data_IF_492241362997
#
_entry.id   IF_492241362997
#
_cell.length_a   1.000
_cell.length_b   1.000
_cell.length_c   1.000
_cell.angle_alpha   90.00
_cell.angle_beta   90.00
_cell.angle_gamma   90.00
#
_symmetry.space_group_name_H-M   'P 1'
#
loop_
_entity.id
_entity.type
_entity.pdbx_description
1 polymer ?
#
# COMPACT_ATOMS: atom_id res chain seq x y z
N UNK A 1 36.24 -4.94 -5.09
CA UNK A 1 35.83 -5.57 -6.72
C UNK A 1 33.68 -4.05 -6.27
N UNK A 2 33.73 -4.11 -7.18
CA UNK A 2 32.93 -3.47 -7.15
C UNK A 2 31.54 -4.19 -6.61
N UNK A 3 30.87 -3.48 -5.62
CA UNK A 3 29.63 -3.78 -5.11
C UNK A 3 28.63 -4.19 -5.96
N UNK A 4 27.99 -5.46 -5.97
CA UNK A 4 27.43 -5.99 -7.29
C UNK A 4 25.64 -5.26 -6.98
N UNK A 5 25.31 -4.56 -8.55
CA UNK A 5 24.08 -3.17 -8.38
C UNK A 5 22.81 -4.81 -7.55
N UNK A 6 21.85 -3.92 -7.20
CA UNK A 6 20.32 -4.58 -6.85
C UNK A 6 19.45 -3.87 -7.18
N UNK A 7 18.63 -4.57 -7.89
CA UNK A 7 17.25 -4.01 -8.25
C UNK A 7 15.69 -4.02 -7.07
N UNK A 8 14.94 -3.13 -7.67
CA UNK A 8 13.78 -3.45 -6.49
C UNK A 8 12.53 -3.01 -7.72
N UNK A 9 11.36 -3.69 -7.60
CA UNK A 9 10.77 -3.49 -8.63
C UNK A 9 9.46 -3.63 -7.65
N UNK A 10 8.21 -1.93 -7.05
CA UNK A 10 7.59 -1.94 -6.42
C UNK A 10 6.22 -2.56 -7.16
N UNK A 11 5.23 -3.33 -6.64
CA UNK A 11 4.33 -3.79 -7.33
C UNK A 11 3.34 -3.07 -7.28
N UNK A 12 1.97 -2.70 -7.76
CA UNK A 12 0.79 -1.91 -7.17
C UNK A 12 -0.03 -2.88 -7.78
N UNK A 13 -1.53 -2.67 -7.39
CA UNK A 13 -2.64 -3.33 -7.64
C UNK A 13 -3.10 -2.83 -9.28
N UNK A 14 -2.16 -1.92 -9.68
CA UNK A 14 -2.95 -1.16 -11.17
C UNK A 14 -4.23 -0.19 -10.81
N UNK A 15 -4.46 0.73 -11.95
CA UNK A 15 -5.18 1.85 -11.98
C UNK A 15 -5.60 2.00 -12.96
N UNK A 16 -6.98 2.34 -13.52
CA UNK A 16 -7.52 3.77 -14.73
C UNK A 16 -7.10 5.08 -14.15
N UNK A 17 -7.16 5.34 -12.97
CA UNK A 17 -6.29 6.67 -12.71
C UNK A 17 -5.38 6.60 -13.30
N UNK A 18 -4.87 8.29 -13.85
CA UNK A 18 -3.87 8.65 -14.33
C UNK A 18 -2.58 9.11 -12.97
N UNK A 19 -3.49 9.16 -12.05
CA UNK A 19 -2.36 10.15 -10.70
C UNK A 19 -2.30 8.37 -10.16
N UNK A 20 -2.26 7.58 -9.73
CA UNK A 20 -1.55 6.29 -9.30
C UNK A 20 0.08 6.26 -9.84
N UNK A 21 -0.66 5.78 -11.25
CA UNK A 21 1.10 5.47 -11.87
C UNK A 21 1.95 6.36 -11.45
N UNK A 22 1.42 7.72 -11.48
CA UNK A 22 2.97 9.15 -11.63
C UNK A 22 2.71 8.59 -9.94
N UNK A 23 2.33 8.55 -9.04
CA UNK A 23 2.08 8.77 -7.45
C UNK A 23 3.52 7.32 -7.35
N UNK A 24 2.91 6.90 -8.06
CA UNK A 24 3.71 4.84 -7.85
C UNK A 24 5.37 5.69 -8.13
N UNK A 25 5.50 6.07 -9.50
CA UNK A 25 7.21 6.69 -9.65
C UNK A 25 7.32 7.32 -8.62
N UNK A 26 6.61 8.34 -8.17
CA UNK A 26 7.22 9.37 -7.07
C UNK A 26 7.51 8.64 -5.90
N UNK A 27 6.89 8.08 -5.57
CA UNK A 27 7.39 6.76 -4.54
C UNK A 27 8.56 6.25 -4.76
N UNK A 28 8.70 5.54 -6.13
CA UNK A 28 10.06 4.92 -6.32
C UNK A 28 11.44 5.56 -6.02
N UNK A 29 11.09 6.86 -6.60
CA UNK A 29 12.18 8.15 -6.69
C UNK A 29 12.75 8.29 -5.31
N UNK A 30 11.87 8.11 -4.24
CA UNK A 30 11.88 8.62 -2.67
C UNK A 30 12.59 6.99 -1.92
N UNK A 31 12.11 6.09 -2.34
CA UNK A 31 12.21 4.57 -2.17
C UNK A 31 14.15 4.38 -2.46
N UNK A 32 14.13 4.93 -3.84
CA UNK A 32 15.60 4.96 -4.63
C UNK A 32 16.35 5.66 -3.37
N UNK A 33 15.84 7.13 -2.84
CA UNK A 33 16.86 8.04 -2.52
C UNK A 33 17.34 6.96 -1.26
N UNK A 34 15.88 7.12 -0.22
CA UNK A 34 16.17 6.45 1.45
C UNK A 34 17.40 5.37 0.72
N UNK A 35 17.31 4.55 -0.21
CA UNK A 35 18.25 3.03 -0.17
C UNK A 35 19.27 3.37 -0.42
N UNK A 36 19.52 4.16 -1.15
CA UNK A 36 21.30 4.77 -2.17
C UNK A 36 21.56 5.28 -0.62
N UNK A 37 21.16 6.32 0.33
CA UNK A 37 21.92 6.41 1.82
C UNK A 37 22.46 5.92 2.75
N UNK A 38 21.94 4.28 2.72
CA UNK A 38 22.54 3.00 3.30
C UNK A 38 23.19 1.80 2.40
N UNK A 39 23.43 2.42 1.19
CA UNK A 39 24.34 1.29 0.42
C UNK A 39 25.53 2.45 -0.52
N UNK A 40 26.79 1.93 -1.13
CA UNK A 40 27.05 2.17 -2.25
C UNK A 40 27.36 1.28 -3.16
N UNK A 41 26.25 0.60 -3.30
CA UNK A 41 26.22 -0.08 -4.57
C UNK A 41 25.48 0.49 -5.64
N UNK A 42 25.30 0.20 -6.62
CA UNK A 42 24.78 1.05 -7.29
C UNK A 42 23.24 0.31 -7.58
N UNK A 43 22.17 0.69 -7.22
CA UNK A 43 20.60 0.23 -7.46
C UNK A 43 19.31 0.98 -8.06
N UNK A 44 18.91 -0.02 -8.77
CA UNK A 44 17.35 0.18 -9.32
C UNK A 44 16.48 0.42 -8.62
N UNK A 45 15.46 1.56 -8.92
CA UNK A 45 13.81 1.11 -8.15
C UNK A 45 13.38 1.95 -9.31
N UNK A 46 11.92 0.70 -9.26
CA UNK A 46 11.05 0.47 -10.84
C UNK A 46 9.88 0.54 -10.33
N UNK A 47 8.52 0.30 -11.10
CA UNK A 47 7.44 0.22 -10.98
C UNK A 47 7.11 -0.29 -11.72
N UNK A 48 5.91 -1.41 -11.53
CA UNK A 48 5.12 -2.35 -12.49
C UNK A 48 3.64 -2.36 -11.85
N UNK A 49 3.07 -2.56 -12.40
CA UNK A 49 1.44 -2.90 -12.30
C UNK A 49 1.07 -4.69 -12.19
N UNK A 50 0.20 -4.96 -11.33
CA UNK A 50 -0.18 -6.65 -11.42
C UNK A 50 -1.46 -6.63 -12.26
N UNK A 51 -2.31 -5.32 -12.48
CA UNK A 51 -3.06 -5.46 -13.08
C UNK A 51 -3.28 -4.53 -13.94
N UNK A 52 -4.11 -4.22 -15.36
CA UNK A 52 -4.23 -2.96 -16.11
C UNK A 52 -3.01 -2.50 -16.40
N UNK A 53 -2.14 -3.51 -16.81
CA UNK A 53 -0.99 -3.12 -17.26
C UNK A 53 -0.99 -3.49 -18.66
N UNK A 54 -0.14 -2.53 -19.58
CA UNK A 54 0.21 -3.12 -20.90
C UNK A 54 1.04 -4.40 -21.19
N UNK A 55 2.25 -4.35 -20.10
CA UNK A 55 3.27 -5.32 -20.05
C UNK A 55 3.00 -6.35 -18.73
N UNK A 56 2.62 -7.75 -18.87
CA UNK A 56 2.15 -8.46 -18.04
C UNK A 56 3.41 -7.79 -16.46
N UNK A 57 2.98 -8.31 -15.35
CA UNK A 57 4.00 -8.57 -14.19
C UNK A 57 5.45 -9.25 -14.53
N UNK A 58 5.47 -10.58 -14.70
CA UNK A 58 6.27 -11.76 -15.33
C UNK A 58 7.04 -11.13 -16.08
N UNK A 59 6.84 -10.68 -17.06
CA UNK A 59 7.57 -9.81 -17.91
C UNK A 59 8.46 -8.55 -17.81
N UNK A 60 7.82 -8.00 -16.84
CA UNK A 60 8.23 -6.90 -16.43
C UNK A 60 9.29 -7.36 -15.59
N UNK A 61 9.30 -7.96 -14.36
CA UNK A 61 10.66 -8.71 -13.82
C UNK A 61 11.69 -9.43 -14.64
N UNK A 62 11.15 -9.98 -16.07
CA UNK A 62 12.25 -10.38 -16.72
C UNK A 62 13.10 -9.42 -17.44
N UNK A 63 12.47 -8.03 -18.08
CA UNK A 63 13.23 -6.85 -18.26
C UNK A 63 14.01 -6.13 -17.11
N UNK A 64 13.60 -6.12 -16.44
CA UNK A 64 14.33 -5.63 -14.81
C UNK A 64 15.39 -6.69 -14.86
N UNK A 65 15.23 -8.17 -14.67
CA UNK A 65 16.44 -8.83 -14.39
C UNK A 65 17.54 -8.68 -15.55
N UNK A 66 17.18 -9.19 -16.95
CA UNK A 66 18.14 -9.43 -17.49
C UNK A 66 19.06 -8.38 -17.52
N UNK A 67 18.36 -6.97 -17.23
CA UNK A 67 19.08 -6.02 -17.66
C UNK A 67 19.68 -5.61 -16.08
N UNK A 68 19.60 -6.09 -15.35
CA UNK A 68 20.31 -6.64 -13.86
C UNK A 68 21.39 -7.43 -13.94
N UNK A 69 21.52 -8.52 -14.63
CA UNK A 69 22.39 -9.67 -15.17
C UNK A 69 23.45 -8.93 -15.88
N UNK A 70 22.98 -8.47 -16.88
CA UNK A 70 23.89 -7.34 -17.84
C UNK A 70 24.83 -6.13 -16.81
N UNK A 71 24.41 -6.10 -16.02
CA UNK A 71 24.97 -5.01 -14.95
C UNK A 71 26.15 -5.98 -13.91
N UNK A 72 25.67 -7.25 -13.67
CA UNK A 72 26.38 -8.24 -12.91
C UNK A 72 26.05 -8.34 -11.55
N UNK A 73 24.43 -8.03 -11.64
CA UNK A 73 23.46 -8.11 -9.97
C UNK A 73 22.95 -9.36 -10.36
N UNK A 74 22.46 -9.90 -8.84
CA UNK A 74 22.27 -11.09 -8.47
C UNK A 74 20.90 -11.43 -7.89
N UNK A 75 20.37 -10.26 -7.11
CA UNK A 75 18.79 -9.99 -6.40
C UNK A 75 18.44 -8.94 -7.11
N UNK A 76 17.09 -9.53 -7.50
CA UNK A 76 15.58 -8.36 -7.68
C UNK A 76 14.93 -8.79 -6.06
N UNK A 77 14.49 -7.58 -5.92
CA UNK A 77 13.73 -7.71 -5.03
C UNK A 77 12.43 -7.58 -5.78
N UNK A 78 11.08 -8.25 -5.23
CA UNK A 78 9.72 -7.25 -5.98
C UNK A 78 9.59 -7.07 -4.16
N UNK A 79 8.65 -5.86 -4.16
CA UNK A 79 7.76 -5.13 -3.23
C UNK A 79 6.23 -4.94 -3.26
N UNK A 80 5.71 -5.70 -2.68
CA UNK A 80 3.98 -5.29 -3.09
C UNK A 80 3.90 -4.10 -2.20
N UNK A 81 3.27 -3.19 -3.44
CA UNK A 81 2.46 -2.00 -2.22
C UNK A 81 1.29 -2.53 -2.00
N UNK A 82 1.03 -3.30 -1.13
CA UNK A 82 -0.19 -3.83 -0.89
C UNK A 82 -0.77 -3.32 0.56
N UNK A 83 -1.94 -2.97 0.95
CA UNK A 83 -2.13 -2.50 2.27
C UNK A 83 -2.95 -3.69 2.83
N UNK A 84 -2.98 -4.75 2.44
CA UNK A 84 -4.11 -6.20 3.12
C UNK A 84 -3.38 -7.31 2.47
N UNK A 85 -3.18 -8.18 2.87
CA UNK A 85 -3.08 -10.03 2.90
C UNK A 85 -4.04 -10.22 2.04
N UNK A 86 -4.40 -9.86 0.84
CA UNK A 86 -5.70 -10.18 -0.38
C UNK A 86 -4.99 -11.68 -1.00
N UNK A 87 -5.89 -11.79 -1.62
CA UNK A 87 -5.33 -12.62 -3.16
C UNK A 87 -4.33 -12.57 -4.41
N UNK A 88 -4.08 -11.35 -4.36
CA UNK A 88 -3.07 -10.72 -4.91
C UNK A 88 -1.35 -10.63 -4.28
N UNK A 89 -1.68 -10.60 -3.23
CA UNK A 89 -0.16 -10.98 -2.18
C UNK A 89 0.38 -12.24 -2.32
N UNK A 90 -0.82 -13.11 -2.20
CA UNK A 90 -0.67 -14.55 -1.31
C UNK A 90 -0.27 -15.25 -2.43
N UNK A 91 -0.96 -15.22 -3.79
CA UNK A 91 -1.36 -16.38 -4.85
C UNK A 91 -0.56 -15.56 -6.40
N UNK A 92 -1.30 -14.34 -6.98
CA UNK A 92 -1.32 -13.83 -8.04
C UNK A 92 0.53 -13.34 -8.20
N UNK A 93 0.81 -12.68 -7.16
CA UNK A 93 2.45 -11.80 -7.04
C UNK A 93 3.35 -13.18 -7.27
N UNK A 94 2.91 -14.37 -6.34
CA UNK A 94 4.01 -15.56 -6.00
C UNK A 94 3.93 -15.94 -7.69
N UNK A 95 2.93 -16.31 -8.50
CA UNK A 95 3.08 -17.03 -9.44
C UNK A 95 3.45 -16.21 -10.81
N UNK A 96 3.15 -14.87 -11.09
CA UNK A 96 3.98 -14.08 -12.02
C UNK A 96 5.37 -14.55 -11.94
N UNK A 97 5.75 -14.54 -10.21
CA UNK A 97 7.45 -14.42 -10.04
C UNK A 97 7.60 -15.62 -10.40
N UNK A 98 7.17 -16.58 -10.23
CA UNK A 98 7.50 -17.83 -10.65
C UNK A 98 7.65 -18.11 -12.05
N UNK A 99 6.39 -17.53 -12.76
CA UNK A 99 7.22 -17.92 -14.28
C UNK A 99 8.16 -16.83 -14.64
N UNK A 100 8.50 -15.91 -14.12
CA UNK A 100 10.02 -14.85 -14.60
C UNK A 100 10.91 -16.05 -14.10
N UNK A 101 10.98 -16.01 -12.55
CA UNK A 101 12.09 -17.36 -12.42
C UNK A 101 12.71 -18.61 -12.86
N UNK A 102 11.49 -18.58 -13.63
CA UNK A 102 12.00 -19.91 -14.52
C UNK A 102 12.91 -19.38 -16.29
N UNK A 103 12.87 -18.51 -16.42
CA UNK A 103 13.79 -17.44 -17.48
C UNK A 103 14.99 -16.80 -16.83
N UNK A 104 14.92 -16.39 -15.21
CA UNK A 104 16.14 -15.89 -15.17
C UNK A 104 16.67 -16.93 -13.72
N UNK A 105 17.20 -17.82 -14.46
CA UNK A 105 18.03 -18.82 -13.29
C UNK A 105 19.17 -18.85 -12.75
N UNK A 106 19.83 -17.39 -12.91
CA UNK A 106 20.74 -17.05 -12.42
C UNK A 106 20.51 -15.95 -11.32
N UNK A 107 19.43 -15.52 -11.69
CA UNK A 107 18.87 -14.06 -10.54
C UNK A 107 18.21 -14.84 -9.40
N UNK A 108 18.71 -14.34 -8.54
CA UNK A 108 17.58 -14.45 -7.13
C UNK A 108 16.56 -13.31 -7.30
N UNK A 109 14.66 -13.93 -7.84
CA UNK A 109 14.02 -13.17 -7.56
C UNK A 109 13.20 -13.33 -6.00
N UNK A 110 13.25 -12.63 -5.33
CA UNK A 110 13.00 -12.04 -3.65
C UNK A 110 11.92 -10.91 -3.80
N UNK A 111 10.60 -12.29 -3.06
CA UNK A 111 9.11 -11.23 -2.48
C UNK A 111 9.73 -10.62 -1.35
N UNK A 112 9.45 -9.54 -0.91
CA UNK A 112 9.58 -8.42 -0.42
C UNK A 112 8.00 -8.89 0.96
N UNK A 113 8.11 -8.70 2.57
CA UNK A 113 6.57 -8.87 2.94
C UNK A 113 6.06 -7.39 2.34
N UNK A 114 4.49 -7.52 1.89
CA UNK A 114 3.43 -6.64 1.55
C UNK A 114 3.66 -5.43 2.75
N UNK A 115 3.60 -3.96 2.03
CA UNK A 115 3.81 -2.54 2.80
C UNK A 115 2.61 -2.77 4.16
N UNK A 116 1.26 -3.31 4.26
CA UNK A 116 0.87 -2.90 4.96
C UNK A 116 0.82 -4.10 6.20
N UNK A 117 1.79 -4.99 6.05
CA UNK A 117 2.90 -6.02 6.92
C UNK A 117 3.35 -5.10 8.00
N UNK A 118 4.10 -3.94 7.24
CA UNK A 118 5.21 -3.32 8.02
C UNK A 118 4.89 -3.24 9.61
N UNK A 119 5.13 -3.28 10.68
CA UNK A 119 5.25 -3.38 12.20
C UNK A 119 4.97 -1.68 12.43
N UNK A 120 5.82 -0.78 11.62
CA UNK A 120 5.09 0.75 11.72
C UNK A 120 4.10 1.23 11.22
N UNK A 121 3.48 0.76 10.48
CA UNK A 121 2.25 0.95 9.59
C UNK A 121 0.99 1.61 10.39
N UNK A 122 0.84 1.02 11.42
CA UNK A 122 -0.12 1.76 12.77
C UNK A 122 0.33 2.56 13.40
N UNK A 123 1.46 2.71 13.53
CA UNK A 123 1.95 4.38 14.28
C UNK A 123 2.19 5.30 12.85
N UNK A 124 2.34 4.89 11.66
CA UNK A 124 2.22 5.85 10.18
C UNK A 124 0.62 6.02 10.15
N UNK A 125 -0.28 5.84 10.40
CA UNK A 125 -1.71 5.86 10.35
C UNK A 125 -2.44 6.65 11.43
N UNK A 126 -1.46 6.54 12.95
CA UNK A 126 -1.90 7.22 13.88
C UNK A 126 -1.76 8.70 14.05
N UNK A 127 -0.28 8.89 13.13
CA UNK A 127 -0.22 10.52 12.75
C UNK A 127 -0.63 10.75 12.07
N UNK A 128 -1.48 10.54 11.20
CA UNK A 128 -2.03 10.66 10.14
C UNK A 128 -3.70 11.57 10.42
N UNK A 129 -4.51 10.84 11.96
CA UNK A 129 -5.30 11.58 12.07
C UNK A 129 -5.44 12.54 12.86
N UNK A 130 -6.14 13.54 12.94
CA UNK A 130 -6.20 14.78 13.41
C UNK A 130 -6.23 14.71 15.16
N UNK A 131 -5.48 14.85 15.96
CA UNK A 131 -5.30 14.56 17.69
C UNK A 131 -6.44 15.59 18.18
N UNK A 132 -6.73 16.36 18.03
CA UNK A 132 -7.78 17.41 18.06
C UNK A 132 -9.42 16.63 18.19
N UNK A 133 -9.62 15.74 17.31
CA UNK A 133 -10.40 14.97 17.00
C UNK A 133 -11.07 13.65 17.95
N UNK A 134 -12.18 13.48 18.36
CA UNK A 134 -12.49 12.96 19.67
C UNK A 134 -13.14 11.47 19.16
N UNK A 135 -13.40 11.24 18.11
CA UNK A 135 -14.02 10.74 17.46
C UNK A 135 -13.10 9.93 16.27
N UNK A 136 -13.08 8.35 15.39
CA UNK A 136 -11.99 8.00 14.21
C UNK A 136 -12.80 7.11 13.57
N UNK A 137 -12.94 7.80 12.30
CA UNK A 137 -13.08 6.52 11.49
C UNK A 137 -12.15 6.08 10.05
N UNK A 138 -11.94 4.52 10.01
CA UNK A 138 -11.08 4.15 9.03
C UNK A 138 -11.79 3.94 7.84
N UNK A 139 -11.74 4.21 7.01
CA UNK A 139 -12.74 3.92 5.80
C UNK A 139 -11.60 2.91 5.09
N UNK A 140 -11.85 2.01 4.28
CA UNK A 140 -11.43 0.67 3.46
C UNK A 140 -12.11 0.74 2.64
N UNK A 141 -11.55 0.20 1.12
CA UNK A 141 -12.41 -0.68 0.27
C UNK A 141 -13.48 -1.70 0.49
N UNK A 142 -13.25 -2.55 1.93
CA UNK A 142 -13.83 -3.70 2.13
C UNK A 142 -14.19 -5.19 1.47
N UNK A 143 -14.21 -5.82 1.91
CA UNK A 143 -14.20 -7.13 0.87
C UNK A 143 -15.45 -7.96 1.12
N UNK A 144 -15.95 -8.80 0.40
CA UNK A 144 -17.33 -9.30 0.45
C UNK A 144 -16.81 -10.91 1.18
N UNK A 145 -15.82 -10.91 1.04
CA UNK A 145 -15.40 -12.68 1.52
C UNK A 145 -15.54 -12.89 3.13
N UNK A 146 -15.73 -13.51 3.41
CA UNK A 146 -16.05 -13.96 5.28
C UNK A 146 -14.42 -13.73 5.93
N UNK A 147 -14.57 -13.16 6.88
CA UNK A 147 -13.15 -12.54 7.31
C UNK A 147 -12.33 -11.46 6.48
N UNK A 148 -12.40 -11.35 5.14
CA UNK A 148 -11.65 -10.59 4.53
C UNK A 148 -11.66 -8.84 5.01
N UNK A 149 -12.74 -8.59 6.09
CA UNK A 149 -12.13 -7.14 7.01
C UNK A 149 -11.48 -7.45 8.12
N UNK A 150 -11.47 -8.43 8.22
CA UNK A 150 -10.61 -8.93 9.97
C UNK A 150 -9.56 -7.88 10.10
N UNK A 151 -8.28 -7.83 8.80
CA UNK A 151 -7.58 -7.28 9.21
C UNK A 151 -6.99 -5.77 9.33
N UNK A 152 -8.39 -4.99 8.46
CA UNK A 152 -9.19 -3.15 9.09
C UNK A 152 -9.32 -3.03 10.01
N UNK A 153 -10.15 -4.34 10.95
CA UNK A 153 -11.23 -4.17 12.00
C UNK A 153 -10.23 -3.96 13.33
N UNK A 154 -8.90 -5.12 13.22
CA UNK A 154 -7.78 -5.43 14.05
C UNK A 154 -6.66 -4.02 13.92
N UNK A 155 -6.78 -2.59 12.76
CA UNK A 155 -5.95 -1.69 12.37
C UNK A 155 -7.09 -0.93 12.83
N UNK A 156 -8.24 -0.73 13.19
CA UNK A 156 -8.81 0.01 13.32
C UNK A 156 -8.92 -0.20 14.77
N UNK A 157 -8.89 -1.23 15.70
CA UNK A 157 -9.36 -0.98 16.65
C UNK A 157 -8.13 -0.87 17.50
N UNK A 158 -6.51 -1.08 16.99
CA UNK A 158 -5.75 -0.44 17.10
C UNK A 158 -5.53 0.90 17.22
N UNK A 159 -5.78 1.64 16.76
CA UNK A 159 -6.13 3.38 16.39
C UNK A 159 -7.08 4.22 16.86
N UNK A 160 -8.24 3.10 17.59
CA UNK A 160 -9.64 3.04 18.47
C UNK A 160 -9.94 3.87 17.62
N UNK A 161 -10.25 3.41 16.13
CA UNK A 161 -11.20 3.78 15.23
C UNK A 161 -12.28 3.20 14.88
N UNK A 162 -13.45 3.75 14.44
CA UNK A 162 -14.65 2.85 13.73
C UNK A 162 -14.02 2.34 12.44
N UNK A 163 -14.15 0.96 12.19
CA UNK A 163 -14.00 0.71 10.65
C UNK A 163 -15.44 0.78 9.94
N UNK A 164 -15.13 1.50 8.71
CA UNK A 164 -16.12 1.79 7.56
C UNK A 164 -15.69 1.59 6.02
N UNK A 165 -16.22 0.73 5.63
CA UNK A 165 -16.21 0.28 4.02
C UNK A 165 -16.73 0.90 2.74
N UNK A 166 -16.15 1.39 1.61
CA UNK A 166 -16.84 1.92 0.21
C UNK A 166 -17.70 0.72 -0.37
N UNK A 167 -17.34 -0.54 -0.05
CA UNK A 167 -18.13 -1.44 -0.81
C UNK A 167 -18.73 -2.64 -0.43
N UNK A 168 -19.28 -2.38 0.75
CA UNK A 168 -19.83 -3.24 2.10
C UNK A 168 -20.27 -3.03 3.11
N UNK A 169 -21.14 -2.84 4.19
CA UNK A 169 -21.40 -2.44 5.41
C UNK A 169 -20.37 -2.81 6.62
N UNK A 170 -20.46 -1.84 7.48
CA UNK A 170 -20.73 -0.68 7.61
C UNK A 170 -20.32 0.29 6.52
N UNK A 171 -20.93 0.91 5.96
CA UNK A 171 -20.63 2.38 5.27
C UNK A 171 -20.32 3.55 5.96
N UNK A 172 -19.41 4.63 5.73
CA UNK A 172 -18.85 5.79 5.94
C UNK A 172 -20.14 6.49 7.08
N UNK A 173 -21.37 6.80 6.36
CA UNK A 173 -22.36 7.69 6.54
C UNK A 173 -22.95 6.51 7.62
N UNK A 174 -23.16 5.43 7.78
CA UNK A 174 -23.48 4.57 9.06
C UNK A 174 -22.86 4.76 9.74
N UNK A 175 -21.12 4.91 10.16
CA UNK A 175 -20.13 5.00 11.05
C UNK A 175 -21.01 6.59 12.03
N UNK A 176 -20.91 6.93 11.09
CA UNK A 176 -20.70 8.57 11.41
C UNK A 176 -22.45 8.95 12.19
N UNK A 177 -23.53 8.20 11.53
CA UNK A 177 -24.83 8.65 12.31
C UNK A 177 -24.38 7.28 13.80
N UNK A 178 -23.67 6.71 13.68
CA UNK A 178 -23.44 5.59 15.20
C UNK A 178 -22.76 6.67 15.96
N UNK A 179 -22.01 7.56 15.23
CA UNK A 179 -21.21 8.42 16.28
C UNK A 179 -22.18 9.86 17.06
N UNK A 180 -22.36 10.32 16.28
CA UNK A 180 -23.70 11.27 16.34
C UNK A 180 -24.99 10.79 17.25
N UNK A 181 -25.19 9.45 16.82
CA UNK A 181 -25.91 9.12 18.46
C UNK A 181 -25.77 9.05 19.32
N UNK A 182 -24.67 8.91 19.88
CA UNK A 182 -23.37 9.08 21.24
C UNK A 182 -22.93 10.19 21.41
N UNK A 183 -23.66 11.66 21.06
CA UNK A 183 -23.22 12.60 21.23
C UNK A 183 -21.61 13.50 20.39
N UNK A 184 -21.28 12.70 19.93
CA UNK A 184 -19.93 13.14 18.87
C UNK A 184 -20.19 14.47 18.49
N UNK A 185 -18.78 15.22 18.41
CA UNK A 185 -19.20 16.63 18.16
C UNK A 185 -17.94 17.18 16.71
N UNK A 186 -17.24 15.54 16.99
CA UNK A 186 -16.06 15.85 15.90
C UNK A 186 -15.34 14.62 15.61
N UNK A 187 -14.84 14.22 14.44
CA UNK A 187 -14.69 13.20 13.81
C UNK A 187 -13.43 13.65 12.47
N UNK A 188 -12.86 12.58 12.88
CA UNK A 188 -11.47 11.96 12.13
C UNK A 188 -11.78 10.88 11.01
N UNK A 189 -11.63 11.00 9.71
CA UNK A 189 -11.95 10.11 8.90
C UNK A 189 -10.69 10.06 8.35
N UNK A 190 -10.11 9.32 7.93
CA UNK A 190 -8.95 8.37 7.32
C UNK A 190 -8.74 7.10 6.41
N UNK A 191 -8.89 8.01 5.39
CA UNK A 191 -8.95 6.92 3.99
C UNK A 191 -7.40 6.32 4.00
N UNK A 192 -7.79 4.15 4.37
CA UNK A 192 -6.67 3.66 4.34
C UNK A 192 -6.47 2.97 2.55
N UNK A 193 -6.17 4.04 2.17
CA UNK A 193 -5.62 4.00 0.39
C UNK A 193 -4.35 3.90 0.24
N UNK A 194 -3.53 3.53 -0.38
CA UNK A 194 -2.21 4.03 -0.80
C UNK A 194 -2.33 5.35 -1.30
N UNK A 195 -2.66 5.64 -2.57
CA UNK A 195 -2.61 6.48 -3.51
C UNK A 195 -4.41 7.22 -3.26
N UNK A 196 -4.43 8.23 -3.72
CA UNK A 196 -5.32 8.89 -4.42
C UNK A 196 -5.98 8.67 -5.65
N UNK A 197 -7.27 8.44 -5.97
CA UNK A 197 -7.72 8.08 -7.07
C UNK A 197 -9.53 8.17 -6.75
N UNK A 198 -10.44 7.83 -8.25
CA UNK A 198 -11.98 8.02 -7.81
C UNK A 198 -12.51 7.65 -6.50
N UNK A 199 -12.31 6.38 -6.06
CA UNK A 199 -12.94 5.95 -4.63
C UNK A 199 -12.54 7.20 -3.58
N UNK A 200 -11.36 7.81 -3.50
CA UNK A 200 -10.52 8.65 -2.36
C UNK A 200 -11.24 9.98 -2.78
N UNK A 201 -12.03 10.47 -3.99
CA UNK A 201 -12.69 11.51 -4.19
C UNK A 201 -13.97 11.28 -3.91
N UNK A 202 -14.73 10.61 -4.43
CA UNK A 202 -16.01 10.23 -3.89
C UNK A 202 -16.11 10.26 -2.41
N UNK A 203 -15.37 9.58 -1.62
CA UNK A 203 -15.14 9.33 -0.09
C UNK A 203 -14.74 10.99 0.30
N UNK A 204 -14.07 12.28 -0.27
CA UNK A 204 -14.03 13.60 0.25
C UNK A 204 -15.03 13.80 0.21
N UNK A 205 -15.80 13.89 -1.05
CA UNK A 205 -17.17 14.30 -1.54
C UNK A 205 -17.88 13.73 -0.19
N UNK A 206 -18.62 12.79 -0.03
CA UNK A 206 -19.15 12.17 1.06
C UNK A 206 -19.28 12.72 1.85
N UNK A 207 -17.70 13.30 2.65
CA UNK A 207 -17.44 13.41 3.77
C UNK A 207 -17.70 15.27 3.90
N UNK A 208 -17.60 16.14 2.39
CA UNK A 208 -18.38 17.29 2.33
C UNK A 208 -19.81 17.04 2.78
N UNK A 209 -20.78 16.33 1.92
CA UNK A 209 -21.71 16.33 2.47
C UNK A 209 -22.20 16.02 3.00
N UNK A 210 -21.98 15.02 4.21
CA UNK A 210 -21.95 14.74 5.68
C UNK A 210 -22.03 15.90 6.69
N UNK A 211 -20.83 17.23 6.48
CA UNK A 211 -20.60 18.14 6.76
C UNK A 211 -21.63 19.48 6.42
N UNK A 212 -22.05 19.20 5.49
CA UNK A 212 -23.63 20.05 5.25
C UNK A 212 -24.53 19.79 5.91
N UNK A 213 -24.85 18.72 5.58
CA UNK A 213 -25.96 17.92 6.66
C UNK A 213 -25.87 18.17 8.17
N UNK A 214 -24.85 18.18 8.72
CA UNK A 214 -24.28 18.46 10.03
C UNK A 214 -23.52 19.42 10.31
N UNK A 215 -23.91 21.00 10.24
CA UNK A 215 -23.29 21.84 10.38
C UNK A 215 -22.21 22.13 11.52
N UNK A 216 -23.26 21.47 12.91
CA UNK A 216 -22.46 21.65 14.06
C UNK A 216 -21.69 20.48 14.58
N UNK A 217 -20.95 19.70 13.77
CA UNK A 217 -20.39 18.49 13.78
C UNK A 217 -19.10 19.00 12.87
N UNK A 218 -17.91 18.78 13.67
CA UNK A 218 -16.72 19.25 12.96
C UNK A 218 -16.17 17.89 12.06
N UNK A 219 -15.62 18.01 11.10
CA UNK A 219 -15.38 16.45 10.62
C UNK A 219 -14.16 17.24 10.08
N UNK A 220 -12.71 16.14 9.84
CA UNK A 220 -11.68 16.51 9.31
C UNK A 220 -11.17 15.07 8.50
N UNK A 221 -10.82 15.25 7.58
CA UNK A 221 -10.40 13.79 6.69
C UNK A 221 -9.11 14.25 5.94
N UNK A 222 -8.62 12.91 6.27
CA UNK A 222 -6.74 12.88 6.11
C UNK A 222 -6.50 12.61 4.72
N UNK A 223 -5.54 12.94 4.17
CA UNK A 223 -5.40 12.37 3.01
C UNK A 223 -4.67 10.97 2.39
N UNK A 224 -5.01 10.15 1.58
CA UNK A 224 -4.18 9.05 1.59
C UNK A 224 -2.83 8.71 1.83
N UNK A 225 -2.54 7.69 2.38
CA UNK A 225 -0.76 7.35 2.66
C UNK A 225 0.07 8.13 1.38
N UNK A 226 0.01 8.28 0.13
CA UNK A 226 0.61 9.19 -0.61
C UNK A 226 1.92 8.68 -1.08
N UNK A 227 3.19 9.19 -1.72
CA UNK A 227 4.11 8.78 -2.40
C UNK A 227 4.84 9.64 -1.10
N UNK A 228 4.73 9.49 0.40
CA UNK A 228 5.16 10.42 1.26
C UNK A 228 6.46 10.06 1.51
N UNK A 229 7.79 10.61 2.45
CA UNK A 229 8.86 10.13 2.84
C UNK A 229 8.88 9.31 3.86
N UNK A 230 7.55 9.30 4.71
CA UNK A 230 7.76 8.44 5.66
C UNK A 230 7.05 6.89 4.79
N UNK A 231 6.47 6.55 3.87
CA UNK A 231 5.97 5.70 3.64
C UNK A 231 6.78 4.93 2.59
N UNK A 232 7.85 5.95 1.85
CA UNK A 232 9.14 5.78 0.77
C UNK A 232 10.14 5.03 2.40
N UNK A 233 10.32 5.06 3.48
CA UNK A 233 11.04 4.31 4.40
C UNK A 233 10.80 3.37 4.99
N UNK A 234 9.06 3.33 4.83
CA UNK A 234 8.77 1.97 5.64
C UNK A 234 9.08 0.92 4.14
N UNK A 235 8.96 1.34 2.94
CA UNK A 235 9.33 0.53 2.39
C UNK A 235 10.65 0.00 1.79
N UNK A 236 11.68 0.88 2.03
CA UNK A 236 12.91 1.21 2.21
C UNK A 236 13.30 -0.18 2.96
N UNK A 237 12.70 -0.38 4.27
CA UNK A 237 13.03 -1.16 5.32
C UNK A 237 12.67 -2.40 4.90
N UNK A 238 11.70 -2.45 4.33
CA UNK A 238 11.01 -4.07 4.00
C UNK A 238 11.96 -4.76 3.32
N UNK A 239 12.46 -4.13 2.56
CA UNK A 239 13.66 -4.70 1.78
C UNK A 239 15.10 -5.67 2.31
N UNK A 240 15.05 -5.17 3.83
CA UNK A 240 16.22 -5.90 4.83
C UNK A 240 15.59 -6.82 5.40
N UNK A 241 13.95 -7.11 5.00
CA UNK A 241 13.25 -8.21 5.41
C UNK A 241 13.04 -9.48 4.97
N UNK A 242 13.32 -10.75 5.35
CA UNK A 242 13.12 -12.38 4.73
C UNK A 242 11.66 -12.13 4.38
N UNK A 243 11.02 -12.63 2.88
CA UNK A 243 9.39 -12.83 2.98
C UNK A 243 9.28 -13.89 4.24
N UNK A 244 8.06 -13.83 5.22
CA UNK A 244 7.54 -14.94 5.72
C UNK A 244 7.75 -15.84 4.80
N UNK A 245 8.05 -17.22 5.56
CA UNK A 245 8.06 -18.88 5.30
C UNK A 245 6.21 -18.98 4.19
N UNK A 246 5.84 -18.19 4.33
CA UNK A 246 4.24 -18.81 4.01
C UNK A 246 3.87 -18.52 2.19
N UNK A 247 5.30 -17.29 1.64
CA UNK A 247 5.00 -17.17 0.52
C UNK A 247 6.15 -18.36 -0.69
N UNK A 248 6.59 -19.36 0.26
CA UNK A 248 7.42 -20.42 0.00
C UNK A 248 6.35 -21.91 0.32
N UNK A 249 5.57 -21.77 -0.87
CA UNK A 249 4.61 -23.34 -0.24
C UNK A 249 5.13 -24.32 -1.68
N UNK A 250 5.20 -25.13 -1.62
CA UNK A 250 5.56 -26.43 -2.81
C UNK A 250 4.98 -26.57 -3.97
#
# INVERSE_FOLDING_TARGET
MPLSPVAYLLVTHGSRDPRSPWMARQLAERVQYCLQASTAAPLWVETASLELADVPLHQRIQQLGDRLCCHGGTVLQIVPLFLLPGVHVRDDIPAEVAIAQAHLPTLDVQICPYLGSHPHMGQLLQRSFDPRMGSRVLVSHGSRRAGGNAPIEAIAAQLGALPAYWSVAPSLAQQVEQLLSTGTQAIAILPYFLFAGGITDAIAQQVHDLAQRHPTIQFSMAEPLGATAEVAHLVAQLSDRPAPDRYVSC
#
